data_IF_343696359962
#
_entry.id   IF_343696359962
#
_cell.length_a   1.000
_cell.length_b   1.000
_cell.length_c   1.000
_cell.angle_alpha   90.00
_cell.angle_beta   90.00
_cell.angle_gamma   90.00
#
_symmetry.space_group_name_H-M   'P 1'
#
loop_
_entity.id
_entity.type
_entity.pdbx_description
1 polymer ?
#
# COMPACT_ATOMS: atom_id res chain seq x y z
N UNK A 1 -12.50 5.02 -18.57
CA UNK A 1 -11.61 4.24 -18.15
C UNK A 1 -10.69 4.63 -16.75
N UNK A 2 -10.86 3.83 -15.45
CA UNK A 2 -10.31 4.31 -14.61
C UNK A 2 -8.47 3.68 -14.30
N UNK A 3 -7.86 4.57 -13.88
CA UNK A 3 -6.49 4.18 -13.58
C UNK A 3 -6.53 2.95 -12.97
N UNK A 4 -5.39 2.18 -13.52
CA UNK A 4 -4.84 0.88 -12.34
C UNK A 4 -3.99 1.23 -11.34
N UNK A 5 -4.06 0.57 -10.16
CA UNK A 5 -3.49 1.36 -9.02
C UNK A 5 -2.67 0.17 -8.58
N UNK A 6 -1.40 0.39 -8.71
CA UNK A 6 -0.10 -1.06 -8.24
C UNK A 6 0.12 -0.66 -6.97
N UNK A 7 -0.17 -1.48 -6.20
CA UNK A 7 0.54 -1.32 -4.34
C UNK A 7 1.32 -2.49 -4.17
N UNK A 8 2.35 -1.94 -3.13
CA UNK A 8 3.51 -2.51 -3.16
C UNK A 8 3.27 -2.95 -1.42
N UNK A 9 3.17 -3.96 -1.27
CA UNK A 9 3.21 -3.83 0.70
C UNK A 9 4.71 -4.63 1.01
N UNK A 10 4.95 -3.92 1.52
CA UNK A 10 6.62 -4.08 1.90
C UNK A 10 6.24 -4.89 3.79
N UNK A 11 6.51 -6.34 3.96
CA UNK A 11 6.57 -6.53 5.47
C UNK A 11 7.74 -7.21 5.50
N UNK A 12 8.01 -8.14 7.20
CA UNK A 12 8.71 -9.12 7.43
C UNK A 12 8.28 -10.01 7.82
N UNK A 13 8.14 -11.10 7.31
CA UNK A 13 7.08 -12.08 7.86
C UNK A 13 5.56 -12.22 8.14
N UNK A 14 5.14 -12.57 8.90
CA UNK A 14 3.72 -12.79 9.31
C UNK A 14 3.68 -11.98 10.58
N UNK A 15 4.27 -10.93 11.02
CA UNK A 15 3.71 -10.22 12.55
C UNK A 15 2.65 -10.01 12.43
N UNK A 16 2.08 -9.17 13.40
CA UNK A 16 0.88 -8.99 13.93
C UNK A 16 0.57 -7.33 13.10
N UNK A 17 1.38 -6.74 13.07
CA UNK A 17 1.25 -5.57 12.57
C UNK A 17 1.75 -5.70 10.99
N UNK A 18 2.06 -6.56 10.31
CA UNK A 18 1.93 -6.79 9.20
C UNK A 18 0.57 -7.28 8.34
N UNK A 19 -0.09 -7.93 9.02
CA UNK A 19 -1.40 -8.77 9.40
C UNK A 19 -2.09 -7.65 9.37
N UNK A 20 -2.21 -6.85 10.20
CA UNK A 20 -2.93 -5.93 9.86
C UNK A 20 -3.26 -4.83 8.86
N UNK A 21 -1.80 -4.39 8.36
CA UNK A 21 -1.52 -3.68 7.48
C UNK A 21 -2.34 -4.16 6.43
N UNK A 22 -1.78 -5.79 5.98
CA UNK A 22 -2.51 -5.73 4.75
C UNK A 22 -4.16 -6.02 4.79
N UNK A 23 -5.47 -6.52 6.52
CA UNK A 23 -6.18 -6.54 5.75
C UNK A 23 -6.64 -4.99 5.69
N UNK A 24 -5.89 -4.02 6.28
CA UNK A 24 -6.38 -2.41 6.38
C UNK A 24 -6.66 -1.77 5.18
N UNK A 25 -5.38 -2.58 4.53
CA UNK A 25 -4.91 -2.08 2.53
C UNK A 25 -5.62 -2.81 1.71
N UNK A 26 -6.51 -4.21 1.87
CA UNK A 26 -7.49 -4.67 1.43
C UNK A 26 -8.74 -3.93 1.61
N UNK A 27 -8.96 -3.35 3.16
CA UNK A 27 -10.81 -2.62 3.20
C UNK A 27 -10.49 -1.41 2.10
N UNK A 28 -9.09 -0.72 2.46
CA UNK A 28 -9.58 0.92 1.67
C UNK A 28 -9.46 0.34 0.00
N UNK A 29 -8.45 -0.32 -0.74
CA UNK A 29 -8.58 -0.78 -1.59
C UNK A 29 -9.80 -1.13 -2.43
N UNK A 30 -10.83 -1.69 -1.57
CA UNK A 30 -12.13 -2.42 -2.09
C UNK A 30 -13.06 -1.17 -1.54
N UNK A 31 -13.14 -0.40 -1.11
CA UNK A 31 -13.84 0.28 -0.68
C UNK A 31 -13.31 1.75 -1.97
N UNK A 32 -12.30 2.06 -2.41
CA UNK A 32 -12.28 3.60 -3.06
C UNK A 32 -12.01 2.84 -4.23
N UNK A 33 -11.03 1.77 -4.64
CA UNK A 33 -10.18 1.48 -5.66
C UNK A 33 -10.88 -0.02 -6.44
N UNK A 34 -11.97 -0.71 -6.23
CA UNK A 34 -12.60 -1.77 -6.63
C UNK A 34 -12.66 -1.97 -7.87
N UNK A 35 -11.94 -3.12 -8.44
CA UNK A 35 -11.48 -3.20 -9.70
C UNK A 35 -10.32 -2.92 -10.10
N UNK A 36 -10.23 -1.86 -9.63
CA UNK A 36 -9.12 -0.60 -9.81
C UNK A 36 -7.67 -1.05 -9.62
N UNK A 37 -6.93 -1.85 -9.07
CA UNK A 37 -5.59 -1.94 -8.15
C UNK A 37 -5.14 -3.48 -8.27
N UNK A 38 -3.88 -3.55 -8.01
CA UNK A 38 -3.36 -5.07 -7.52
C UNK A 38 -2.73 -4.54 -6.57
N UNK A 39 -2.62 -5.57 -5.83
CA UNK A 39 -1.61 -5.72 -4.09
C UNK A 39 -0.35 -7.14 -4.47
N UNK A 40 0.75 -6.64 -4.26
CA UNK A 40 1.60 -7.45 -4.06
C UNK A 40 2.36 -7.39 -2.74
N UNK A 41 2.37 -8.31 -2.12
CA UNK A 41 2.92 -8.75 -0.98
C UNK A 41 4.39 -9.15 -0.91
N UNK A 42 5.43 -8.22 -0.73
CA UNK A 42 6.88 -8.58 -0.77
C UNK A 42 7.45 -8.86 0.87
N UNK A 43 7.86 -10.09 1.27
CA UNK A 43 8.21 -10.07 2.55
C UNK A 43 9.76 -10.12 2.58
N UNK A 44 10.38 -9.20 2.89
CA UNK A 44 11.74 -8.61 3.17
C UNK A 44 12.90 -9.76 4.08
N UNK A 45 11.76 -10.92 4.50
CA UNK A 45 12.52 -12.19 5.26
C UNK A 45 13.40 -12.87 3.63
N UNK A 46 12.08 -12.85 2.81
CA UNK A 46 12.16 -14.27 1.97
C UNK A 46 13.49 -13.17 0.61
N UNK A 47 13.26 -12.31 0.68
CA UNK A 47 13.54 -11.40 -0.32
C UNK A 47 14.08 -9.72 -0.18
N UNK A 48 15.00 -9.46 0.58
CA UNK A 48 15.32 -9.02 0.93
C UNK A 48 16.12 -7.72 0.36
N UNK A 49 16.25 -8.25 -0.85
CA UNK A 49 16.72 -7.56 -1.94
C UNK A 49 16.30 -6.24 -2.69
N UNK A 50 14.64 -6.86 -2.37
CA UNK A 50 14.21 -5.39 -3.13
C UNK A 50 13.52 -4.36 -2.45
N UNK A 51 14.47 -4.63 -1.01
CA UNK A 51 13.79 -3.27 -0.23
C UNK A 51 14.89 -2.17 -1.05
N UNK A 52 15.88 -2.91 -1.27
CA UNK A 52 16.75 -1.64 -1.87
C UNK A 52 16.49 -0.74 -3.14
N UNK A 53 15.74 -1.13 -4.12
CA UNK A 53 15.09 -0.39 -5.45
C UNK A 53 14.14 0.52 -4.76
N UNK A 54 13.26 0.06 -3.59
CA UNK A 54 12.03 0.92 -3.05
C UNK A 54 12.67 1.42 -2.56
N UNK A 55 13.82 1.93 -1.62
CA UNK A 55 14.52 2.02 -0.60
C UNK A 55 13.58 2.37 0.46
N UNK A 56 13.40 1.14 0.60
CA UNK A 56 12.55 0.89 1.97
C UNK A 56 13.53 0.60 3.52
N UNK A 57 13.08 1.47 4.19
CA UNK A 57 13.89 1.67 5.35
C UNK A 57 12.94 1.09 6.89
N UNK A 58 11.69 0.95 6.84
CA UNK A 58 10.84 0.42 7.41
C UNK A 58 9.75 -0.69 7.12
N UNK A 59 9.48 -0.70 8.04
CA UNK A 59 8.37 -2.05 7.90
C UNK A 59 6.96 -1.89 8.43
N UNK A 60 5.99 -1.58 8.33
CA UNK A 60 5.15 -2.38 7.19
C UNK A 60 5.62 -1.02 6.34
N UNK A 61 5.50 -0.87 4.91
CA UNK A 61 5.90 0.18 4.21
C UNK A 61 4.87 -0.32 2.88
N UNK A 62 4.00 0.67 2.68
CA UNK A 62 3.16 0.68 1.08
C UNK A 62 3.89 1.39 0.36
N UNK A 63 3.89 0.98 -0.71
CA UNK A 63 4.28 2.28 -1.63
C UNK A 63 3.02 2.14 -3.46
N UNK A 64 2.87 3.15 -3.70
CA UNK A 64 2.03 3.28 -4.83
C UNK A 64 3.27 3.52 -5.28
N UNK A 65 2.89 2.75 -6.94
CA UNK A 65 3.98 1.93 -7.74
C UNK A 65 3.49 2.87 -8.64
N UNK A 66 1.98 2.91 -9.24
CA UNK A 66 1.53 3.68 -10.17
C UNK A 66 -0.01 3.56 -9.76
N UNK A 67 -0.55 5.15 -10.40
CA UNK A 67 -0.19 5.59 -11.23
C UNK A 67 1.08 7.08 -10.61
N UNK A 68 2.21 7.28 -11.03
CA UNK A 68 3.24 8.20 -10.48
C UNK A 68 2.44 9.71 -10.07
N UNK A 69 2.42 10.51 -9.31
CA UNK A 69 4.10 9.83 -8.65
C UNK A 69 3.97 8.88 -7.47
N UNK A 70 4.78 7.95 -7.30
CA UNK A 70 5.18 7.17 -6.38
C UNK A 70 5.12 7.73 -4.87
N UNK A 71 4.39 6.82 -4.10
CA UNK A 71 4.33 7.18 -2.84
C UNK A 71 4.82 6.29 -1.96
N UNK A 72 5.13 6.56 -0.43
CA UNK A 72 4.89 5.61 0.51
C UNK A 72 4.58 6.13 1.65
N UNK A 73 3.93 5.10 1.96
CA UNK A 73 3.93 4.97 3.87
C UNK A 73 4.02 3.90 4.65
N UNK A 74 4.70 4.73 6.42
CA UNK A 74 4.96 3.52 6.47
C UNK A 74 3.91 3.15 7.89
N UNK A 75 3.48 2.15 8.52
CA UNK A 75 2.97 1.65 9.42
C UNK A 75 1.90 0.33 9.00
N UNK A 76 0.73 0.39 9.66
CA UNK A 76 -0.40 -0.56 9.59
C UNK A 76 -1.29 -0.50 9.03
N UNK A 77 -1.41 0.83 8.42
CA UNK A 77 -2.27 1.73 7.95
C UNK A 77 -4.00 1.86 8.46
N UNK A 78 -3.65 1.99 9.62
CA UNK A 78 -5.15 1.86 10.34
C UNK A 78 -5.81 3.13 10.64
N UNK A 79 -4.81 4.39 9.92
CA UNK A 79 -5.95 5.70 9.32
C UNK A 79 -5.89 5.58 7.99
N UNK A 80 -7.19 5.41 8.16
CA UNK A 80 -8.05 5.45 6.19
C UNK A 80 -7.54 6.59 5.75
N UNK A 81 -7.69 8.18 6.18
CA UNK A 81 -8.28 9.34 5.81
C UNK A 81 -6.38 9.25 5.26
N UNK A 82 -5.52 8.99 6.32
CA UNK A 82 -4.15 9.69 5.72
C UNK A 82 -3.38 8.88 4.84
N UNK A 83 -3.85 7.13 4.31
CA UNK A 83 -3.55 6.64 3.49
C UNK A 83 -4.02 6.98 2.07
N UNK A 84 -5.07 7.58 2.51
CA UNK A 84 -6.11 8.02 1.07
C UNK A 84 -4.99 9.61 0.37
N UNK A 85 -4.88 10.40 1.42
CA UNK A 85 -4.13 11.82 0.99
C UNK A 85 -2.57 10.85 0.62
N UNK A 86 -2.08 10.19 1.68
CA UNK A 86 -0.70 9.99 1.42
C UNK A 86 -0.52 8.88 0.20
N UNK A 87 -1.30 8.52 -0.51
CA UNK A 87 -1.37 7.93 -1.84
C UNK A 87 -1.77 8.29 -2.97
N UNK A 88 -2.47 9.73 -2.80
CA UNK A 88 -2.79 10.82 -3.69
C UNK A 88 -4.22 10.25 -4.05
N UNK A 89 -5.05 9.05 -3.34
CA UNK A 89 -6.57 8.67 -3.91
C UNK A 89 -7.22 9.41 -3.81
N UNK A 90 -8.34 9.33 -4.37
CA UNK A 90 -9.72 10.75 -4.60
C UNK A 90 -10.64 9.53 -4.10
N UNK A 91 -11.73 10.14 -3.54
CA UNK A 91 -13.00 9.54 -3.25
C UNK A 91 -13.41 10.37 -3.86
N UNK A 92 -14.77 9.08 -4.56
CA UNK A 92 -15.42 9.34 -5.98
C UNK A 92 -16.77 10.46 -4.69
N UNK A 93 -16.34 10.87 -4.18
CA UNK A 93 -17.70 11.40 -2.89
C UNK A 93 -17.26 12.40 -3.03
N UNK A 94 -16.66 13.61 -3.49
CA UNK A 94 -16.53 14.86 -4.16
C UNK A 94 -17.11 15.23 -4.62
N UNK A 95 -17.97 15.63 -4.67
CA UNK A 95 -18.93 16.71 -5.62
C UNK A 95 -18.32 17.49 -6.33
#
# INVERSE_FOLDING_TARGET
MGKLYELRLYVAGKTSKSVVALENLKKICEEHLKGKYSIEVIDLLVKPQLAEGDQIFAIPTLVKKVPEPVRKIIGDLSNEEKVLVGLDIRSKTIG
#
